data_IF_842175108051
#
_entry.id   IF_842175108051
#
_cell.length_a   1.000
_cell.length_b   1.000
_cell.length_c   1.000
_cell.angle_alpha   90.00
_cell.angle_beta   90.00
_cell.angle_gamma   90.00
#
_symmetry.space_group_name_H-M   'P 1'
#
loop_
_entity.id
_entity.type
_entity.pdbx_description
1 polymer ?
#
# COMPACT_ATOMS: atom_id res chain seq x y z
N UNK A 1 2.85 3.00 3.85
CA UNK A 1 1.43 2.56 2.96
C UNK A 1 0.84 3.81 1.89
N UNK A 2 0.64 2.22 0.59
CA UNK A 2 0.33 3.27 -0.84
C UNK A 2 -1.38 2.09 -0.64
N UNK A 3 -1.97 3.36 -0.69
CA UNK A 3 -3.84 3.22 -0.64
C UNK A 3 -4.03 2.54 -2.31
N UNK A 4 -3.99 1.98 -2.95
CA UNK A 4 -4.45 1.26 -4.14
C UNK A 4 -3.06 1.26 -4.61
N UNK A 5 -1.99 0.02 -4.61
CA UNK A 5 -0.96 -0.03 -5.28
C UNK A 5 -1.18 -0.34 -6.87
N UNK A 6 -1.87 -0.91 -7.05
CA UNK A 6 -1.91 -1.44 -8.61
C UNK A 6 -0.42 -2.62 -8.64
N UNK A 7 0.18 -1.99 -10.06
CA UNK A 7 1.30 -2.97 -10.20
C UNK A 7 2.61 -2.70 -9.46
N UNK A 8 2.42 -1.71 -8.15
CA UNK A 8 3.33 -1.17 -7.37
C UNK A 8 4.62 -0.68 -7.64
N UNK A 9 4.32 0.39 -8.26
CA UNK A 9 5.46 1.41 -8.79
C UNK A 9 5.91 2.39 -7.38
N UNK A 10 4.88 3.09 -7.09
CA UNK A 10 4.87 3.63 -5.94
C UNK A 10 5.40 3.20 -4.83
N UNK A 11 5.16 1.96 -4.23
CA UNK A 11 5.54 1.07 -2.91
C UNK A 11 7.36 0.44 -3.49
N UNK A 12 7.45 0.64 -4.59
CA UNK A 12 8.76 0.34 -4.96
C UNK A 12 9.98 1.13 -5.30
N UNK A 13 9.06 2.01 -5.46
CA UNK A 13 10.22 3.34 -5.36
C UNK A 13 10.35 3.72 -3.83
N UNK A 14 9.07 3.63 -2.59
CA UNK A 14 9.21 4.22 -1.34
C UNK A 14 10.10 3.16 -0.78
N UNK A 15 10.05 2.06 -1.12
CA UNK A 15 11.15 0.98 0.17
C UNK A 15 12.30 1.33 -0.35
N UNK A 16 12.81 2.06 -1.88
CA UNK A 16 14.28 1.97 -1.81
C UNK A 16 14.54 3.52 -0.80
N UNK A 17 13.59 4.53 -1.09
CA UNK A 17 13.63 5.55 -0.40
C UNK A 17 13.65 5.61 1.46
N UNK A 18 13.11 4.57 1.96
CA UNK A 18 12.98 4.61 3.47
C UNK A 18 14.41 3.63 3.34
N UNK A 19 15.11 2.59 2.72
CA UNK A 19 16.11 1.99 3.21
C UNK A 19 16.03 0.77 3.70
N UNK A 20 16.71 -0.42 3.80
CA UNK A 20 16.79 -1.53 4.28
C UNK A 20 15.87 -1.85 5.52
N UNK A 21 16.01 -0.60 6.18
CA UNK A 21 15.67 -1.09 7.84
C UNK A 21 14.35 -0.55 7.75
N UNK A 22 13.72 0.62 6.86
CA UNK A 22 12.34 0.78 6.36
C UNK A 22 11.39 -0.38 5.46
N UNK A 23 9.90 -0.04 5.63
CA UNK A 23 9.36 -1.15 5.13
C UNK A 23 8.41 -0.45 4.47
N UNK A 24 8.27 -1.00 2.71
CA UNK A 24 7.05 -0.29 2.40
C UNK A 24 5.72 -1.44 1.93
N UNK A 25 4.59 -0.73 2.74
CA UNK A 25 3.30 -1.75 2.29
C UNK A 25 2.52 -1.40 1.51
N UNK A 26 2.09 -2.34 0.04
CA UNK A 26 0.91 -1.67 -0.76
C UNK A 26 -0.15 -2.26 -0.68
N UNK A 27 -1.50 -2.01 -0.49
CA UNK A 27 -2.65 -2.20 -0.87
C UNK A 27 -3.34 -2.37 -1.64
N UNK A 28 -3.79 -3.02 -2.05
CA UNK A 28 -5.09 -3.41 -3.52
C UNK A 28 -5.67 -4.78 -3.49
N UNK A 29 -6.93 -4.27 -4.11
CA UNK A 29 -8.25 -5.16 -3.77
C UNK A 29 -8.21 -6.60 -4.37
N UNK A 30 -7.35 -6.24 -5.78
CA UNK A 30 -7.68 -7.13 -7.40
C UNK A 30 -6.70 -8.30 -6.69
N UNK A 31 -7.18 -9.73 -7.14
CA UNK A 31 -6.14 -10.99 -7.52
C UNK A 31 -4.75 -10.17 -8.54
N UNK A 32 -5.64 -9.96 -9.64
CA UNK A 32 -4.57 -9.67 -10.84
C UNK A 32 -3.19 -8.40 -10.77
N UNK A 33 -3.83 -7.49 -9.83
CA UNK A 33 -2.96 -6.24 -9.64
C UNK A 33 -2.05 -6.90 -8.27
N UNK A 34 -1.87 -7.32 -7.50
CA UNK A 34 -1.56 -8.30 -6.23
C UNK A 34 -0.43 -9.48 -6.66
N UNK A 35 -1.17 -10.23 -7.68
CA UNK A 35 -0.06 -10.96 -8.65
C UNK A 35 1.07 -9.93 -9.72
N UNK A 36 0.58 -8.67 -10.48
CA UNK A 36 1.65 -8.04 -11.03
C UNK A 36 2.63 -7.31 -9.91
N UNK A 37 2.50 -6.70 -9.21
CA UNK A 37 2.94 -5.88 -8.25
C UNK A 37 3.76 -7.34 -7.29
N UNK A 38 3.78 -8.19 -6.87
CA UNK A 38 4.54 -9.90 -6.66
C UNK A 38 5.31 -9.75 -7.81
N UNK A 39 5.09 -9.63 -8.80
CA UNK A 39 6.41 -10.19 -9.91
C UNK A 39 7.50 -8.97 -10.24
N UNK A 40 6.49 -7.66 -9.79
CA UNK A 40 7.61 -6.80 -9.71
C UNK A 40 8.28 -6.28 -8.48
N UNK A 41 7.67 -6.80 -7.62
CA UNK A 41 8.87 -6.77 -6.20
C UNK A 41 10.12 -7.96 -6.42
N UNK A 42 9.57 -9.54 -7.35
CA UNK A 42 10.25 -10.26 -7.49
C UNK A 42 12.04 -9.96 -8.41
N UNK A 43 11.15 -8.89 -9.73
CA UNK A 43 12.34 -8.18 -10.18
C UNK A 43 13.18 -7.32 -9.74
N UNK A 44 12.31 -6.87 -8.93
CA UNK A 44 13.46 -5.51 -8.33
C UNK A 44 14.18 -5.81 -7.54
N UNK A 45 14.21 -7.06 -6.77
CA UNK A 45 14.89 -7.54 -5.70
C UNK A 45 14.67 -6.90 -4.17
N UNK A 46 13.81 -5.73 -4.14
CA UNK A 46 13.71 -5.73 -2.78
C UNK A 46 12.96 -6.76 -1.96
N UNK A 47 13.69 -6.40 -0.80
CA UNK A 47 13.10 -7.60 0.64
C UNK A 47 12.17 -6.81 1.24
N UNK A 48 11.84 -5.37 1.68
CA UNK A 48 11.80 -4.23 2.18
C UNK A 48 10.02 -4.45 1.70
N UNK A 49 9.51 -4.97 0.90
CA UNK A 49 8.00 -4.13 0.31
C UNK A 49 7.37 -5.89 0.39
N UNK A 50 5.94 -5.26 0.68
CA UNK A 50 4.62 -6.51 1.10
C UNK A 50 3.70 -5.78 0.66
N UNK A 51 2.92 -6.92 -0.19
CA UNK A 51 1.31 -6.37 -0.66
C UNK A 51 0.64 -6.86 -0.27
N UNK A 52 -0.35 -6.40 0.21
CA UNK A 52 -1.69 -6.80 0.72
C UNK A 52 -2.65 -6.48 0.46
N UNK A 53 -4.14 -7.91 0.42
CA UNK A 53 -4.66 -7.91 -0.37
C UNK A 53 -6.36 -7.21 0.88
N UNK A 54 -7.09 -6.28 0.13
CA UNK A 54 -8.04 -5.29 0.81
C UNK A 54 -8.34 -4.23 0.59
N UNK A 55 -9.41 -3.77 0.99
CA UNK A 55 -9.91 -2.53 0.01
C UNK A 55 -9.19 -1.29 1.45
N UNK A 56 -9.50 -0.02 0.67
CA UNK A 56 -8.70 0.99 1.26
C UNK A 56 -10.03 1.38 2.89
N UNK A 57 -10.85 0.80 2.38
CA UNK A 57 -12.05 1.56 3.66
C UNK A 57 -11.88 0.17 4.76
N UNK A 58 -10.89 -0.57 5.01
CA UNK A 58 -10.89 -1.96 5.66
C UNK A 58 -9.33 -1.99 5.75
N UNK A 59 -8.26 -1.50 6.11
CA UNK A 59 -6.63 -1.95 6.02
C UNK A 59 -6.60 -2.74 6.78
N UNK A 60 -6.15 -4.02 6.33
CA UNK A 60 -5.60 -5.28 7.08
C UNK A 60 -4.13 -4.72 8.35
N UNK A 61 -4.09 -4.03 8.68
CA UNK A 61 -2.99 -3.43 9.37
C UNK A 61 -3.45 -3.19 10.84
N UNK A 62 -2.47 -2.79 12.17
CA UNK A 62 -3.13 -3.03 13.19
C UNK A 62 -2.76 -1.21 13.42
N UNK A 63 -3.56 -0.54 14.34
CA UNK A 63 -3.11 0.94 14.59
C UNK A 63 -2.12 1.34 14.40
N UNK A 64 -1.81 2.53 14.41
CA UNK A 64 -0.11 2.83 14.85
C UNK A 64 1.12 2.19 13.72
N UNK A 65 0.74 1.92 12.60
CA UNK A 65 1.38 1.12 12.46
C UNK A 65 2.35 1.25 11.30
N UNK A 66 2.01 2.48 10.31
CA UNK A 66 3.04 2.98 9.27
C UNK A 66 3.19 4.57 9.10
N UNK A 67 4.01 4.97 9.32
CA UNK A 67 4.38 6.55 9.48
C UNK A 67 4.19 7.60 8.13
N UNK A 68 3.60 7.27 6.96
CA UNK A 68 3.32 7.55 5.94
C UNK A 68 2.29 6.80 5.11
N UNK A 69 1.12 7.27 4.77
CA UNK A 69 0.09 7.20 3.68
C UNK A 69 0.58 7.98 2.28
N UNK A 70 0.52 7.18 1.20
CA UNK A 70 0.28 7.94 -0.24
C UNK A 70 -1.07 7.20 -0.61
N UNK A 71 -1.76 7.65 -1.56
CA UNK A 71 -2.90 7.62 -2.50
C UNK A 71 -2.54 8.48 -3.26
N UNK A 72 -2.50 7.76 -4.67
CA UNK A 72 -2.34 8.32 -6.07
C UNK A 72 -3.76 7.65 -6.77
N UNK A 73 -4.43 9.14 -6.88
CA UNK A 73 -5.80 9.24 -7.43
C UNK A 73 -6.47 8.07 -7.12
N UNK A 74 -6.64 6.59 -5.95
CA UNK A 74 -7.64 6.22 -5.53
C UNK A 74 -8.27 6.37 -4.46
N UNK A 75 -8.34 7.31 -3.49
CA UNK A 75 -9.39 8.06 -2.62
C UNK A 75 -10.67 8.67 -3.40
N UNK A 76 -9.92 8.88 -4.64
CA UNK A 76 -11.39 9.59 -5.65
C UNK A 76 -12.77 8.33 -5.67
N UNK A 77 -11.72 7.27 -5.58
CA UNK A 77 -13.10 6.09 -6.55
C UNK A 77 -13.71 5.72 -5.29
N UNK A 78 -13.12 5.70 -3.79
CA UNK A 78 -14.35 5.44 -2.53
C UNK A 78 -15.39 6.28 -2.74
N UNK A 79 -16.62 5.07 -2.78
CA UNK A 79 -17.98 5.80 -1.95
C UNK A 79 -17.63 6.15 -0.69
N UNK A 80 -16.88 6.03 0.40
CA UNK A 80 -17.13 6.62 1.42
C UNK A 80 -15.62 7.08 2.12
N UNK A 81 -15.45 8.18 1.73
CA UNK A 81 -14.12 8.73 1.68
C UNK A 81 -14.00 9.12 3.38
N UNK A 82 -14.84 9.14 4.24
CA UNK A 82 -14.57 9.65 5.55
C UNK A 82 -14.27 8.30 6.30
N UNK A 83 -14.69 7.34 6.00
CA UNK A 83 -14.07 5.56 6.07
C UNK A 83 -12.95 5.30 6.15
N UNK A 84 -12.49 6.02 4.55
CA UNK A 84 -10.82 5.54 4.41
C UNK A 84 -9.94 6.73 4.60
N UNK A 85 -9.90 8.04 4.87
CA UNK A 85 -9.69 9.20 5.63
C UNK A 85 -9.77 8.23 7.47
N UNK A 86 -10.78 7.86 8.39
CA UNK A 86 -10.34 7.33 9.43
C UNK A 86 -9.77 6.12 9.44
N UNK A 87 -9.83 4.82 8.14
CA UNK A 87 -8.71 4.10 8.39
C UNK A 87 -7.11 4.57 8.23
N UNK A 88 -7.19 4.77 7.48
CA UNK A 88 -5.59 5.74 7.13
C UNK A 88 -5.29 6.50 8.46
N UNK A 89 -5.88 7.28 8.87
CA UNK A 89 -5.55 7.79 10.34
C UNK A 89 -5.39 6.69 11.16
N UNK A 90 -6.27 5.89 11.70
CA UNK A 90 -5.99 4.33 12.12
C UNK A 90 -4.65 3.78 12.04
N UNK A 91 -3.97 3.35 11.21
CA UNK A 91 -2.74 3.28 10.80
C UNK A 91 -1.65 3.85 10.81
N UNK A 92 -2.19 4.85 10.65
CA UNK A 92 -0.76 5.99 11.15
C UNK A 92 -0.81 6.05 12.47
#
# INVERSE_FOLDING_TARGET
LDLGSGGGIDVLLSARRVGPTGKAYGLDMTDEMLALANENKRKSGLENVEFLKGEIESIPLPDNTVDVIISNCVINLSADKDKVLREAFRVL
#
